data_IF_741730798186
#
_entry.id   IF_741730798186
#
_cell.length_a   1.000
_cell.length_b   1.000
_cell.length_c   1.000
_cell.angle_alpha   90.00
_cell.angle_beta   90.00
_cell.angle_gamma   90.00
#
_symmetry.space_group_name_H-M   'P 1'
#
loop_
_entity.id
_entity.type
_entity.pdbx_description
1 polymer ?
#
# COMPACT_ATOMS: atom_id res chain seq x y z
N UNK A 1 -16.26 -8.68 4.16
CA UNK A 1 -17.28 -8.85 2.76
C UNK A 1 -17.37 -7.40 2.17
N UNK A 2 -16.16 -7.82 0.99
CA UNK A 2 -16.75 -6.64 -0.18
C UNK A 2 -17.72 -6.66 -0.57
N UNK A 3 -18.23 -6.06 -1.27
CA UNK A 3 -19.83 -5.84 -2.16
C UNK A 3 -19.48 -6.23 -3.56
N UNK A 4 -19.69 -7.56 -3.73
CA UNK A 4 -19.67 -8.17 -5.10
C UNK A 4 -19.59 -7.32 -6.57
N UNK A 5 -20.34 -6.03 -6.76
CA UNK A 5 -20.27 -4.97 -6.94
C UNK A 5 -19.45 -4.29 -7.21
N UNK A 6 -18.95 -4.02 -6.17
CA UNK A 6 -17.64 -3.81 -6.37
C UNK A 6 -16.14 -4.36 -7.32
N UNK A 7 -16.17 -5.36 -6.66
CA UNK A 7 -15.63 -6.29 -8.14
C UNK A 7 -15.61 -6.57 -9.24
N UNK A 8 -16.99 -6.22 -9.80
CA UNK A 8 -16.91 -6.19 -10.68
C UNK A 8 -16.64 -4.60 -11.63
N UNK A 9 -16.88 -3.81 -10.96
CA UNK A 9 -16.63 -2.43 -11.18
C UNK A 9 -15.49 -2.11 -12.21
N UNK A 10 -14.41 -2.98 -11.05
CA UNK A 10 -13.04 -3.34 -12.13
C UNK A 10 -12.88 -3.88 -12.92
N UNK A 11 -12.91 -4.97 -12.88
CA UNK A 11 -13.34 -5.89 -14.18
C UNK A 11 -14.08 -5.03 -15.91
N UNK A 12 -14.97 -4.55 -15.32
CA UNK A 12 -15.98 -3.30 -16.06
C UNK A 12 -15.31 -2.70 -16.54
N UNK A 13 -14.32 -1.78 -16.08
CA UNK A 13 -13.81 -0.25 -15.81
C UNK A 13 -12.60 -1.31 -16.97
N UNK A 14 -11.96 -2.16 -16.55
CA UNK A 14 -10.60 -2.53 -17.44
C UNK A 14 -11.51 -2.94 -19.20
N UNK A 15 -12.30 -3.77 -18.73
CA UNK A 15 -12.88 -4.00 -20.20
C UNK A 15 -13.27 -3.15 -21.21
N UNK A 16 -13.57 -1.75 -20.54
CA UNK A 16 -14.41 -0.94 -21.75
C UNK A 16 -12.47 0.06 -22.42
N UNK A 17 -11.56 -0.05 -21.12
CA UNK A 17 -10.41 0.50 -21.23
C UNK A 17 -9.84 -0.27 -22.14
N UNK A 18 -9.40 -1.64 -22.31
CA UNK A 18 -8.99 -2.48 -23.53
C UNK A 18 -9.86 -2.32 -24.92
N UNK A 19 -10.94 -1.75 -24.79
CA UNK A 19 -12.05 -1.84 -25.87
C UNK A 19 -11.58 -0.09 -26.99
N UNK A 20 -11.48 0.35 -26.05
CA UNK A 20 -11.04 1.75 -26.06
C UNK A 20 -10.05 2.13 -27.03
N UNK A 21 -8.75 1.76 -26.07
CA UNK A 21 -7.32 2.26 -26.18
C UNK A 21 -6.53 1.10 -26.49
N UNK A 22 -7.12 -0.25 -26.66
CA UNK A 22 -6.25 -1.61 -27.34
C UNK A 22 -5.63 -1.86 -26.30
N UNK A 23 -4.78 -3.16 -26.49
CA UNK A 23 -4.14 -4.06 -25.32
C UNK A 23 -3.24 -3.61 -25.13
N UNK A 24 -2.88 -2.38 -25.28
CA UNK A 24 -1.02 -1.52 -25.12
C UNK A 24 -1.86 -0.63 -24.00
N UNK A 25 -2.64 -0.72 -23.79
CA UNK A 25 -3.32 0.46 -22.46
C UNK A 25 -2.33 0.25 -21.30
N UNK A 26 -1.78 1.08 -21.48
CA UNK A 26 -1.24 1.84 -19.60
C UNK A 26 -1.69 2.78 -18.95
N UNK A 27 -2.25 2.63 -17.72
CA UNK A 27 -2.61 3.51 -17.10
C UNK A 27 -1.85 3.93 -15.59
N UNK A 28 -1.40 4.97 -15.38
CA UNK A 28 -0.42 5.96 -14.08
C UNK A 28 -1.65 6.79 -13.21
N UNK A 29 -2.29 6.50 -12.56
CA UNK A 29 -3.40 6.76 -11.38
C UNK A 29 -2.76 8.07 -10.49
N UNK A 30 -1.58 8.03 -9.96
CA UNK A 30 -1.16 8.54 -8.94
C UNK A 30 0.32 9.10 -9.68
N UNK A 31 1.39 8.75 -9.73
CA UNK A 31 2.40 8.69 -10.13
C UNK A 31 3.14 7.98 -10.96
N UNK A 32 3.89 8.42 -12.07
CA UNK A 32 4.39 7.66 -12.78
C UNK A 32 5.81 7.13 -12.40
N UNK A 33 6.09 5.58 -12.76
CA UNK A 33 7.24 5.58 -12.09
C UNK A 33 8.89 5.94 -12.82
N UNK A 34 9.36 6.35 -12.09
CA UNK A 34 10.89 7.01 -12.45
C UNK A 34 12.26 5.91 -11.67
N UNK A 35 13.15 6.48 -12.21
CA UNK A 35 14.08 5.65 -11.52
C UNK A 35 14.41 6.21 -9.91
N UNK A 36 14.36 7.77 -9.91
CA UNK A 36 14.74 8.28 -8.91
C UNK A 36 14.09 7.66 -7.50
N UNK A 37 11.98 7.80 -8.61
CA UNK A 37 11.23 7.38 -7.48
C UNK A 37 11.58 5.33 -7.28
N UNK A 38 11.75 4.59 -7.64
CA UNK A 38 12.25 3.30 -7.66
C UNK A 38 13.48 3.49 -6.88
N UNK A 39 14.29 4.29 -6.97
CA UNK A 39 15.21 4.21 -5.59
C UNK A 39 15.45 4.33 -4.29
N UNK A 40 14.44 5.58 -4.55
CA UNK A 40 13.46 5.93 -3.48
C UNK A 40 12.63 5.01 -2.43
N UNK A 41 12.08 4.31 -2.80
CA UNK A 41 11.30 2.98 -2.69
C UNK A 41 11.85 2.07 -2.20
N UNK A 42 12.53 1.65 -2.82
CA UNK A 42 13.76 0.14 -2.89
C UNK A 42 14.79 0.63 -1.84
N UNK A 43 15.42 1.67 -1.45
CA UNK A 43 16.53 1.58 -1.00
C UNK A 43 16.18 1.43 0.99
N UNK A 44 15.11 1.55 1.50
CA UNK A 44 14.74 0.68 3.10
C UNK A 44 15.18 -0.50 3.16
N UNK A 45 14.53 -1.35 1.58
CA UNK A 45 14.67 -2.46 1.95
C UNK A 45 16.13 -3.37 1.50
N UNK A 46 16.78 -2.59 0.37
CA UNK A 46 18.09 -3.21 0.59
C UNK A 46 18.89 -2.67 1.86
N UNK A 47 18.78 -1.44 2.35
CA UNK A 47 19.26 -1.35 3.82
C UNK A 47 19.28 -2.65 4.73
N UNK A 48 18.73 -3.41 4.58
CA UNK A 48 18.76 -4.64 5.21
C UNK A 48 19.37 -5.70 4.88
N UNK A 49 19.46 -6.37 3.52
CA UNK A 49 20.57 -6.74 3.11
C UNK A 49 22.38 -6.58 3.47
N UNK A 50 22.66 -5.64 3.93
CA UNK A 50 23.57 -5.48 4.18
C UNK A 50 24.01 -5.79 5.64
N UNK A 51 23.55 -6.62 6.61
CA UNK A 51 23.79 -6.96 7.03
C UNK A 51 23.17 -8.79 8.06
N UNK A 52 22.92 -9.38 6.91
CA UNK A 52 22.58 -10.67 7.11
C UNK A 52 23.20 -12.24 5.98
N UNK A 53 23.27 -13.00 6.46
CA UNK A 53 23.01 -14.14 5.28
C UNK A 53 22.64 -13.67 4.15
N UNK A 54 23.37 -13.58 2.87
CA UNK A 54 22.75 -13.08 1.09
C UNK A 54 21.60 -13.90 1.29
N UNK A 55 20.44 -13.19 1.28
CA UNK A 55 19.43 -13.83 0.77
C UNK A 55 19.28 -13.85 -0.97
N UNK A 56 19.12 -14.61 -1.42
CA UNK A 56 18.96 -15.32 -3.23
C UNK A 56 18.07 -13.94 -3.95
N UNK A 57 17.03 -13.82 -2.75
CA UNK A 57 16.37 -13.11 -3.67
C UNK A 57 15.64 -12.22 -2.86
N UNK A 58 14.93 -11.10 -3.54
CA UNK A 58 13.92 -10.05 -3.25
C UNK A 58 12.87 -10.31 -3.60
N UNK A 59 11.89 -10.32 -2.85
CA UNK A 59 10.60 -11.12 -2.95
C UNK A 59 9.22 -9.63 -2.94
N UNK A 60 8.48 -9.45 -3.79
CA UNK A 60 8.03 -8.26 -3.97
C UNK A 60 6.59 -8.45 -4.53
N UNK A 61 5.36 -7.91 -3.58
CA UNK A 61 4.25 -8.01 -4.13
C UNK A 61 3.31 -6.97 -4.14
N UNK A 62 3.00 -6.42 -5.09
CA UNK A 62 1.64 -5.16 -5.61
C UNK A 62 0.54 -5.76 -5.79
N UNK A 63 -0.24 -4.91 -4.65
CA UNK A 63 -1.48 -5.28 -4.38
C UNK A 63 -2.21 -3.95 -5.32
N UNK A 64 -3.33 -4.49 -6.20
CA UNK A 64 -3.90 -3.47 -6.99
C UNK A 64 -3.10 -2.94 -8.15
N UNK A 65 -2.05 -3.46 -8.99
CA UNK A 65 -1.35 -3.18 -10.17
C UNK A 65 -2.15 -2.38 -10.68
N UNK A 66 -3.66 -2.92 -11.11
CA UNK A 66 -4.14 -2.12 -12.48
C UNK A 66 -3.61 -2.56 -14.00
N UNK A 67 -3.45 -1.43 -14.59
CA UNK A 67 -2.55 -1.77 -16.25
C UNK A 67 -1.57 -0.85 -15.76
N UNK A 68 -0.95 -0.56 -14.44
CA UNK A 68 -0.33 0.19 -14.48
C UNK A 68 1.50 -0.55 -15.25
N UNK A 69 2.40 0.23 -15.12
CA UNK A 69 3.55 0.12 -15.43
C UNK A 69 4.73 -0.05 -14.41
N UNK A 70 4.09 0.26 -13.28
CA UNK A 70 4.80 0.21 -11.86
C UNK A 70 6.00 -0.78 -11.66
N UNK A 71 5.66 -1.91 -11.89
CA UNK A 71 6.01 -3.52 -11.44
C UNK A 71 7.08 -3.89 -12.39
N UNK A 72 6.87 -3.53 -13.87
CA UNK A 72 8.01 -3.83 -14.99
C UNK A 72 9.21 -2.50 -14.53
N UNK A 73 8.60 -1.62 -14.40
CA UNK A 73 9.72 -0.52 -14.30
C UNK A 73 10.45 -1.06 -13.02
N UNK A 74 10.20 -1.73 -11.88
CA UNK A 74 11.08 -1.98 -10.81
C UNK A 74 12.42 -2.57 -11.49
N UNK A 75 11.33 -4.49 -11.77
CA UNK A 75 12.27 -5.00 -12.63
C UNK A 75 13.31 -4.05 -13.91
N UNK A 76 12.66 -3.56 -14.40
CA UNK A 76 13.74 -2.94 -15.32
C UNK A 76 14.85 -1.65 -14.68
N UNK A 77 14.20 -1.02 -13.90
CA UNK A 77 15.73 -0.77 -12.99
C UNK A 77 16.30 -1.17 -12.36
N UNK A 78 15.63 -2.55 -11.72
CA UNK A 78 17.01 -3.29 -11.07
C UNK A 78 17.55 -3.82 -12.33
N UNK A 79 17.52 -4.50 -13.69
CA UNK A 79 18.29 -4.99 -14.76
C UNK A 79 19.36 -4.13 -14.76
N UNK A 80 19.00 -2.73 -14.95
CA UNK A 80 19.81 -1.42 -15.00
C UNK A 80 20.91 -1.21 -14.30
N UNK A 81 20.69 -1.48 -12.71
CA UNK A 81 21.37 -1.35 -11.87
C UNK A 81 22.78 -2.58 -11.68
N UNK A 82 21.52 -3.67 -11.78
CA UNK A 82 22.65 -4.80 -12.00
C UNK A 82 23.89 -4.35 -13.11
N UNK A 83 23.42 -4.16 -14.50
CA UNK A 83 24.12 -4.27 -15.73
C UNK A 83 25.39 -2.25 -15.64
N UNK A 84 24.64 -2.07 -15.27
CA UNK A 84 25.57 -0.49 -14.71
C UNK A 84 26.72 -1.05 -13.50
N UNK A 85 26.50 -2.79 -12.60
CA UNK A 85 27.22 -2.61 -10.99
C UNK A 85 27.28 -1.26 -10.50
N UNK A 86 26.12 -0.80 -10.22
CA UNK A 86 25.96 0.76 -9.20
C UNK A 86 26.79 0.02 -7.79
N UNK A 87 26.93 1.14 -7.32
CA UNK A 87 27.23 1.23 -5.81
C UNK A 87 25.82 0.33 -5.06
N UNK A 88 24.54 0.55 -5.19
CA UNK A 88 23.80 -0.02 -4.82
C UNK A 88 23.54 -1.55 -5.23
N UNK A 89 23.51 -1.96 -5.96
CA UNK A 89 24.36 -3.46 -6.60
C UNK A 89 25.30 -4.27 -5.78
N UNK A 90 26.13 -3.58 -5.56
CA UNK A 90 27.83 -3.87 -5.32
C UNK A 90 27.27 -3.91 -3.69
N UNK A 91 26.54 -3.25 -3.05
CA UNK A 91 26.31 -3.56 -1.39
C UNK A 91 25.31 -4.48 -1.12
N UNK A 92 24.11 -4.66 -2.22
CA UNK A 92 23.17 -5.80 -2.23
C UNK A 92 24.08 -7.33 -2.44
N UNK A 93 25.01 -7.20 -3.46
CA UNK A 93 25.44 -8.63 -4.05
C UNK A 93 24.50 -8.97 -5.28
N UNK A 94 24.61 -10.21 -5.64
CA UNK A 94 23.61 -10.79 -6.71
C UNK A 94 22.30 -11.22 -6.33
N UNK A 95 21.15 -9.94 -5.89
CA UNK A 95 20.03 -10.56 -5.69
C UNK A 95 19.05 -10.91 -6.66
N UNK A 96 18.50 -12.21 -6.55
CA UNK A 96 17.14 -12.23 -7.89
C UNK A 96 16.31 -11.55 -7.40
N UNK A 97 16.12 -10.49 -8.27
CA UNK A 97 13.99 -9.81 -7.97
C UNK A 97 12.84 -10.97 -8.62
N UNK A 98 12.26 -10.70 -7.43
CA UNK A 98 11.23 -11.33 -8.09
C UNK A 98 9.55 -10.80 -7.62
N UNK A 99 8.55 -10.82 -8.61
CA UNK A 99 7.73 -9.62 -8.31
C UNK A 99 6.68 -10.22 -8.68
N UNK A 100 5.17 -10.42 -7.66
CA UNK A 100 3.93 -10.80 -7.50
C UNK A 100 2.84 -9.73 -8.27
N UNK A 101 2.61 -9.31 -8.79
CA UNK A 101 1.78 -7.94 -9.31
C UNK A 101 0.52 -8.58 -9.30
N UNK A 102 -0.47 -7.91 -8.37
CA UNK A 102 -1.95 -8.85 -8.65
C UNK A 102 -2.54 -7.33 -8.51
N UNK A 103 -4.00 -7.91 -8.71
CA UNK A 103 -5.33 -7.16 -9.33
C UNK A 103 -6.37 -8.13 -8.49
N UNK A 104 -7.71 -7.13 -8.76
CA UNK A 104 -8.86 -7.96 -8.30
C UNK A 104 -9.45 -8.43 -9.67
N UNK A 105 -9.24 -7.59 -10.06
CA UNK A 105 -9.77 -7.08 -11.59
C UNK A 105 -8.86 -8.44 -12.70
N UNK A 106 -9.60 -9.66 -13.24
CA UNK A 106 -9.17 -10.32 -14.24
C UNK A 106 -8.95 -10.49 -15.31
N UNK A 107 -9.46 -9.11 -15.68
CA UNK A 107 -9.70 -8.61 -17.28
C UNK A 107 -7.84 -7.62 -17.28
N UNK A 108 -7.76 -6.75 -16.27
CA UNK A 108 -6.76 -5.98 -16.03
C UNK A 108 -5.30 -7.18 -15.85
N UNK A 109 -5.12 -8.39 -15.25
CA UNK A 109 -4.40 -9.50 -15.34
C UNK A 109 -3.90 -10.25 -16.55
N UNK A 110 -5.43 -9.98 -17.24
CA UNK A 110 -5.30 -10.71 -18.42
C UNK A 110 -3.79 -10.02 -19.45
N UNK A 111 -4.89 -8.64 -19.65
CA UNK A 111 -4.08 -8.00 -20.63
C UNK A 111 -2.68 -7.57 -20.26
N UNK A 112 -2.16 -7.36 -18.71
CA UNK A 112 -0.79 -7.20 -18.73
C UNK A 112 0.62 -8.25 -18.36
N UNK A 113 -0.30 -9.54 -18.37
CA UNK A 113 0.09 -11.23 -18.78
C UNK A 113 0.89 -10.99 -20.34
N UNK A 114 -0.47 -10.54 -21.29
CA UNK A 114 -0.33 -10.19 -22.38
C UNK A 114 0.92 -9.35 -23.01
N UNK A 115 0.57 -7.83 -22.46
CA UNK A 115 1.21 -6.67 -23.07
C UNK A 115 2.93 -7.52 -22.08
N UNK A 116 3.14 -7.85 -21.26
CA UNK A 116 4.38 -7.91 -20.64
C UNK A 116 5.12 -9.42 -20.74
N UNK A 117 4.38 -10.06 -21.63
CA UNK A 117 4.34 -11.33 -22.42
C UNK A 117 6.45 -11.67 -22.48
N UNK A 118 7.07 -10.95 -23.21
CA UNK A 118 8.37 -10.84 -23.01
C UNK A 118 9.26 -11.07 -21.76
N UNK A 119 9.07 -10.32 -21.28
CA UNK A 119 9.50 -9.76 -19.39
C UNK A 119 9.03 -11.17 -18.68
N UNK A 120 7.79 -11.97 -19.35
CA UNK A 120 7.39 -13.38 -18.06
C UNK A 120 8.38 -14.19 -18.80
N UNK A 121 8.36 -14.50 -19.96
CA UNK A 121 9.14 -15.55 -20.61
C UNK A 121 10.54 -15.73 -20.38
N UNK A 122 10.97 -14.28 -20.18
CA UNK A 122 12.81 -14.23 -20.57
C UNK A 122 13.22 -14.59 -18.92
N UNK A 123 12.55 -15.09 -17.97
CA UNK A 123 13.14 -15.38 -16.71
C UNK A 123 12.75 -17.12 -16.55
N UNK A 124 12.97 -17.82 -17.23
CA UNK A 124 12.74 -19.22 -17.53
C UNK A 124 13.59 -19.93 -16.96
N UNK A 125 14.94 -19.02 -16.72
CA UNK A 125 16.07 -19.95 -15.57
C UNK A 125 16.10 -20.61 -14.41
N UNK A 126 14.92 -19.71 -13.63
CA UNK A 126 14.77 -19.79 -12.43
C UNK A 126 13.36 -20.41 -12.28
N UNK A 127 13.06 -21.04 -11.19
CA UNK A 127 12.30 -21.96 -10.51
C UNK A 127 10.96 -20.87 -10.65
N UNK A 128 11.09 -19.84 -10.80
CA UNK A 128 9.96 -18.66 -10.52
C UNK A 128 10.11 -17.64 -11.14
N UNK A 129 9.64 -17.29 -12.03
CA UNK A 129 9.82 -15.93 -13.22
C UNK A 129 9.85 -14.83 -12.31
N UNK A 130 10.99 -14.14 -12.83
CA UNK A 130 11.14 -12.66 -12.27
C UNK A 130 9.69 -11.14 -12.13
N UNK A 131 8.56 -11.66 -12.86
CA UNK A 131 7.43 -11.20 -12.79
C UNK A 131 6.61 -11.92 -13.52
N UNK A 132 5.69 -12.15 -11.77
CA UNK A 132 4.13 -12.74 -12.28
C UNK A 132 2.90 -11.59 -12.27
N UNK A 133 1.96 -11.84 -13.24
CA UNK A 133 0.62 -11.37 -12.59
C UNK A 133 -0.16 -12.28 -12.34
N UNK A 134 -1.07 -12.17 -11.22
CA UNK A 134 -2.28 -12.80 -10.27
C UNK A 134 -3.59 -12.14 -10.31
N UNK A 135 -4.94 -12.67 -9.95
CA UNK A 135 -5.45 -11.98 -8.88
C UNK A 135 -5.58 -12.65 -7.98
N UNK A 136 -5.69 -11.37 -7.21
CA UNK A 136 -5.69 -11.20 -5.93
C UNK A 136 -6.98 -10.56 -5.08
N UNK A 137 -7.95 -10.86 -4.16
CA UNK A 137 -8.78 -10.18 -4.22
C UNK A 137 -7.78 -9.84 -2.10
N UNK A 138 -7.43 -8.72 -2.41
CA UNK A 138 -6.22 -8.65 -0.66
C UNK A 138 -7.65 -8.29 0.66
N UNK A 139 -8.79 -8.45 0.47
CA UNK A 139 -9.62 -8.29 1.25
C UNK A 139 -9.81 -9.57 1.97
N UNK A 140 -10.11 -10.37 1.34
CA UNK A 140 -10.74 -11.41 1.65
C UNK A 140 -10.15 -13.00 0.02
N UNK A 141 -9.28 -13.13 0.31
CA UNK A 141 -8.75 -14.19 -0.77
C UNK A 141 -9.06 -15.45 -0.65
N UNK A 142 -9.15 -15.74 -1.65
CA UNK A 142 -9.75 -17.29 -2.10
C UNK A 142 -8.98 -18.36 -1.45
N UNK A 143 -8.71 -19.59 -0.91
CA UNK A 143 -7.83 -20.49 -1.17
C UNK A 143 -6.61 -20.58 -2.42
N UNK A 144 -7.44 -20.65 -3.84
CA UNK A 144 -6.28 -20.80 -4.81
C UNK A 144 -5.27 -19.55 -4.62
N UNK A 145 -5.95 -18.27 -4.50
CA UNK A 145 -5.31 -17.21 -4.26
C UNK A 145 -4.23 -17.66 -3.04
N UNK A 146 -4.94 -18.05 -1.86
CA UNK A 146 -3.73 -17.90 -1.12
C UNK A 146 -2.56 -19.18 -0.43
N UNK A 147 -2.91 -19.84 -1.87
CA UNK A 147 -1.73 -20.92 -2.08
C UNK A 147 -0.95 -21.04 -3.02
N UNK A 148 -1.32 -19.76 -3.85
CA UNK A 148 -0.50 -19.14 -4.64
C UNK A 148 0.19 -18.40 -3.73
N UNK A 149 0.15 -17.65 -2.79
CA UNK A 149 0.95 -16.42 -2.15
C UNK A 149 1.50 -17.63 -1.16
N UNK A 150 1.38 -18.98 -0.95
CA UNK A 150 1.95 -19.75 0.20
C UNK A 150 3.49 -19.99 -0.92
N UNK A 151 3.54 -20.25 -1.97
CA UNK A 151 3.93 -20.64 -3.17
C UNK A 151 5.28 -19.71 -2.69
N UNK A 152 4.87 -18.35 -2.80
CA UNK A 152 5.81 -17.41 -2.62
C UNK A 152 6.71 -17.32 -0.81
N UNK A 153 5.87 -17.52 -0.54
CA UNK A 153 6.06 -17.42 1.23
C UNK A 153 6.14 -16.30 2.03
N UNK A 154 7.26 -15.38 2.02
CA UNK A 154 6.80 -14.12 2.78
C UNK A 154 7.40 -13.04 1.62
N UNK A 155 6.93 -12.03 2.04
CA UNK A 155 7.46 -10.81 1.08
C UNK A 155 8.37 -10.06 2.11
N UNK A 156 9.46 -9.41 0.98
CA UNK A 156 10.46 -8.49 1.80
C UNK A 156 9.70 -7.29 1.16
N UNK A 157 8.69 -6.89 0.51
CA UNK A 157 7.80 -6.07 0.32
C UNK A 157 6.90 -5.80 -0.04
N UNK A 158 5.68 -5.30 0.51
CA UNK A 158 4.36 -5.27 -0.07
C UNK A 158 3.86 -3.88 -0.45
N UNK A 159 3.66 -3.75 -1.72
CA UNK A 159 3.03 -2.26 -1.79
C UNK A 159 2.07 -2.51 -2.50
N UNK A 160 1.42 -0.74 -2.46
CA UNK A 160 0.33 -0.77 -3.44
C UNK A 160 0.48 1.17 -3.82
N UNK A 161 0.22 1.32 -4.96
CA UNK A 161 0.04 2.78 -5.51
C UNK A 161 -1.51 2.99 -6.18
N UNK A 162 -2.15 3.64 -4.90
CA UNK A 162 -3.67 4.17 -4.69
C UNK A 162 -4.55 2.73 -4.43
N UNK A 163 -4.10 1.65 -4.47
CA UNK A 163 -4.94 0.46 -3.77
C UNK A 163 -5.52 0.64 -2.65
N UNK A 164 -4.95 1.08 -1.66
CA UNK A 164 -5.63 1.61 0.00
C UNK A 164 -6.39 2.67 -0.42
N UNK A 165 -6.07 3.69 -1.48
CA UNK A 165 -7.13 4.69 -1.36
C UNK A 165 -8.38 4.51 -1.96
N UNK A 166 -8.65 3.26 -3.06
CA UNK A 166 -10.02 2.72 -3.50
C UNK A 166 -10.83 2.11 -2.19
N UNK A 167 -10.00 2.18 -1.19
CA UNK A 167 -11.46 1.31 0.41
C UNK A 167 -11.21 2.87 0.58
N UNK A 168 -10.18 3.73 1.19
CA UNK A 168 -10.17 4.99 1.64
C UNK A 168 -11.27 5.89 0.83
N UNK A 169 -11.51 5.44 0.12
CA UNK A 169 -12.70 6.33 -0.81
C UNK A 169 -14.28 5.91 -0.40
N UNK A 170 -14.16 4.90 -0.93
CA UNK A 170 -15.77 4.14 -0.53
C UNK A 170 -16.33 4.20 0.43
N UNK A 171 -15.19 4.62 1.17
CA UNK A 171 -15.48 4.39 3.60
C UNK A 171 -16.21 6.03 3.43
N UNK A 172 -16.88 6.76 2.51
CA UNK A 172 -17.57 7.98 2.95
C UNK A 172 -18.95 7.21 3.12
N UNK A 173 -19.55 6.79 4.67
CA UNK A 173 -19.96 6.74 4.95
C UNK A 173 -20.71 7.67 6.24
N UNK A 174 -21.69 8.42 5.18
CA UNK A 174 -22.45 9.35 6.11
C UNK A 174 -22.86 9.13 7.44
N UNK A 175 -22.15 9.93 8.19
CA UNK A 175 -22.87 9.88 9.79
C UNK A 175 -22.24 9.23 10.69
N UNK A 176 -20.95 8.22 10.66
CA UNK A 176 -20.57 7.96 11.76
C UNK A 176 -18.81 7.89 12.00
N UNK A 177 -18.59 8.66 12.84
CA UNK A 177 -17.17 8.77 13.37
C UNK A 177 -15.87 7.72 13.56
N UNK A 178 -16.29 6.92 12.99
CA UNK A 178 -16.08 5.15 13.15
C UNK A 178 -14.62 5.28 12.37
N UNK A 179 -13.49 5.05 13.75
CA UNK A 179 -12.36 5.20 13.74
C UNK A 179 -11.45 4.31 12.69
N UNK A 180 -12.49 3.20 12.91
CA UNK A 180 -12.69 1.65 12.08
C UNK A 180 -12.79 1.28 11.34
N UNK A 181 -11.96 1.41 9.67
CA UNK A 181 -12.82 0.99 8.23
C UNK A 181 -12.75 -0.93 8.39
N UNK A 182 -13.10 -1.68 8.86
CA UNK A 182 -13.43 -3.46 8.99
C UNK A 182 -12.70 -3.64 7.51
N UNK A 183 -12.67 -3.19 6.28
CA UNK A 183 -12.55 -3.42 5.27
C UNK A 183 -11.39 -3.26 5.16
N UNK A 184 -10.49 -1.60 5.37
CA UNK A 184 -9.25 -1.45 5.52
C UNK A 184 -8.31 -2.10 5.95
N UNK A 185 -9.49 -2.46 7.59
CA UNK A 185 -8.34 -3.34 8.82
C UNK A 185 -7.79 -4.85 7.94
N UNK A 186 -9.05 -5.11 7.94
CA UNK A 186 -8.75 -6.80 7.08
C UNK A 186 -7.52 -6.70 6.20
N UNK A 187 -7.50 -6.02 5.18
CA UNK A 187 -6.10 -5.39 4.43
C UNK A 187 -5.14 -5.07 5.32
N UNK A 188 -5.14 -4.50 6.26
CA UNK A 188 -3.92 -4.17 6.87
C UNK A 188 -3.55 -5.40 7.65
N UNK A 189 -4.37 -6.65 7.99
CA UNK A 189 -4.41 -7.78 9.08
C UNK A 189 -3.41 -8.97 7.42
N UNK A 190 -4.59 -8.69 6.36
CA UNK A 190 -3.39 -9.38 5.48
C UNK A 190 -2.50 -8.68 4.52
N UNK A 191 -1.98 -7.92 4.87
CA UNK A 191 -0.62 -7.29 4.22
C UNK A 191 0.56 -7.62 5.33
N UNK A 192 -0.36 -7.89 6.54
CA UNK A 192 0.97 -8.12 7.70
C UNK A 192 1.48 -9.40 7.72
N UNK A 193 0.98 -10.11 7.64
CA UNK A 193 0.30 -11.66 7.49
C UNK A 193 1.55 -12.01 6.35
N UNK A 194 1.24 -11.05 5.21
CA UNK A 194 2.37 -11.70 4.39
C UNK A 194 3.86 -11.11 4.08
N UNK A 195 3.53 -10.20 4.87
CA UNK A 195 4.80 -9.30 5.22
C UNK A 195 6.30 -10.63 5.48
N UNK A 196 7.62 -10.95 5.68
CA UNK A 196 8.52 -11.49 5.85
C UNK A 196 8.74 -10.91 7.08
N UNK A 197 8.79 -11.76 8.25
CA UNK A 197 9.21 -12.10 9.31
C UNK A 197 10.43 -10.95 9.85
N UNK A 198 10.35 -9.78 10.91
CA UNK A 198 11.90 -9.42 11.15
C UNK A 198 12.05 -7.74 9.96
N UNK A 199 11.91 -8.55 8.89
CA UNK A 199 12.48 -7.84 7.81
C UNK A 199 11.84 -6.88 6.90
N UNK A 200 10.20 -7.60 6.92
CA UNK A 200 9.32 -6.99 5.81
C UNK A 200 8.86 -5.87 6.37
N UNK A 201 8.54 -5.15 4.71
CA UNK A 201 8.27 -3.45 4.66
C UNK A 201 6.88 -3.89 3.85
N UNK A 202 6.15 -3.03 4.76
CA UNK A 202 4.42 -2.01 3.72
C UNK A 202 5.05 -0.70 3.24
N UNK A 203 4.85 -0.45 1.56
CA UNK A 203 4.92 0.39 1.28
C UNK A 203 3.48 1.02 0.65
N UNK A 204 2.87 2.09 0.76
CA UNK A 204 1.83 2.84 0.17
C UNK A 204 2.07 4.11 -0.50
N UNK A 205 1.34 4.78 -1.78
CA UNK A 205 2.38 5.76 -2.30
C UNK A 205 0.71 5.90 -2.85
N UNK A 206 0.10 7.31 -2.28
CA UNK A 206 -0.76 7.98 -2.06
C UNK A 206 -0.66 9.57 -1.99
N UNK A 207 -2.43 10.24 -2.46
CA UNK A 207 -2.59 11.58 -2.35
C UNK A 207 -2.57 12.55 -1.40
N UNK A 208 -2.68 11.01 -0.15
CA UNK A 208 -2.72 11.36 1.22
C UNK A 208 -1.88 11.87 1.70
N UNK A 209 -2.18 13.40 2.62
CA UNK A 209 -1.12 14.41 3.49
C UNK A 209 -1.21 13.02 4.90
N UNK A 210 -2.75 12.37 5.36
CA UNK A 210 -2.34 11.32 6.49
C UNK A 210 -3.56 10.35 5.85
N UNK A 211 -3.28 9.21 6.88
CA UNK A 211 -3.60 8.00 6.38
C UNK A 211 -3.73 7.45 7.82
N UNK A 212 -4.96 7.75 8.68
CA UNK A 212 -4.97 6.99 9.76
C UNK A 212 -5.29 5.73 10.14
N UNK A 213 -5.80 4.83 9.43
CA UNK A 213 -5.61 3.60 9.47
C UNK A 213 -4.36 2.53 9.54
N UNK A 214 -3.43 3.41 8.97
CA UNK A 214 -2.41 3.15 8.95
C UNK A 214 -1.42 3.42 10.47
N UNK A 215 -1.65 4.60 10.84
CA UNK A 215 -0.77 5.18 12.00
C UNK A 215 -1.85 4.63 13.29
N UNK A 216 -2.80 3.97 13.12
CA UNK A 216 -3.71 3.08 14.36
C UNK A 216 -3.76 1.37 14.14
N UNK A 217 -3.16 0.96 13.22
CA UNK A 217 -2.73 -0.04 12.81
C UNK A 217 -1.39 -0.82 13.74
N UNK A 218 -1.66 -1.65 15.09
CA UNK A 218 -0.93 -2.39 15.63
C UNK A 218 0.18 -3.27 14.72
N UNK A 219 0.19 -3.54 13.94
CA UNK A 219 1.03 -4.14 13.15
C UNK A 219 2.42 -3.81 12.93
N UNK A 220 2.17 -2.21 12.79
CA UNK A 220 3.68 -1.53 12.21
C UNK A 220 4.42 -0.79 13.42
N UNK A 221 5.56 -0.94 13.46
CA UNK A 221 6.52 -0.42 14.88
C UNK A 221 6.58 0.96 14.38
N UNK A 222 7.01 1.43 12.89
CA UNK A 222 7.16 1.95 12.88
C UNK A 222 6.55 2.50 11.24
N UNK A 223 6.48 3.99 11.03
CA UNK A 223 5.97 4.42 10.10
C UNK A 223 6.64 5.83 9.51
N UNK A 224 7.11 5.53 7.92
CA UNK A 224 8.04 6.76 7.66
C UNK A 224 7.13 7.26 6.80
N UNK A 225 7.03 8.79 6.58
CA UNK A 225 6.13 9.51 5.54
C UNK A 225 7.18 10.20 4.51
N UNK A 226 7.42 9.86 3.53
CA UNK A 226 8.28 10.64 2.66
C UNK A 226 7.46 11.81 1.46
N UNK A 227 7.35 12.81 1.10
CA UNK A 227 7.06 13.63 0.24
C UNK A 227 7.50 13.42 -1.50
N UNK A 228 7.21 12.55 -2.58
CA UNK A 228 7.45 12.94 -3.77
C UNK A 228 6.79 13.52 -4.27
N UNK A 229 6.50 15.03 -3.96
CA UNK A 229 6.15 15.53 -5.25
C UNK A 229 7.26 16.91 -5.85
N UNK A 230 8.55 16.48 -5.62
CA UNK A 230 9.59 16.92 -6.54
C UNK A 230 10.50 16.23 -7.51
N UNK A 231 9.96 15.54 -7.45
CA UNK A 231 10.09 14.15 -8.60
C UNK A 231 9.00 13.83 -9.29
N UNK A 232 7.92 14.06 -8.95
CA UNK A 232 6.13 14.48 -9.90
C UNK A 232 6.68 15.29 -10.73
N UNK A 233 8.00 16.59 -10.79
CA UNK A 233 7.55 17.95 -11.68
C UNK A 233 8.49 17.53 -12.69
N UNK A 234 9.20 16.19 -12.96
CA UNK A 234 10.49 16.21 -13.91
C UNK A 234 9.78 15.27 -15.05
N UNK A 235 8.34 14.30 -14.59
CA UNK A 235 7.89 14.14 -15.40
C UNK A 235 6.96 14.39 -16.88
N UNK A 236 7.08 14.07 -18.18
CA UNK A 236 6.13 15.27 -19.08
C UNK A 236 5.06 14.24 -18.54
N UNK A 237 3.88 15.01 -18.50
CA UNK A 237 2.26 14.39 -18.48
C UNK A 237 2.49 14.49 -19.96
N UNK A 238 1.55 13.54 -20.58
CA UNK A 238 1.44 12.47 -21.85
C UNK A 238 1.27 13.35 -22.60
N UNK A 239 1.12 13.75 -23.95
CA UNK A 239 0.46 14.53 -25.06
C UNK A 239 1.03 15.75 -24.74
N UNK A 240 2.00 16.86 -25.66
CA UNK A 240 2.04 17.80 -25.31
C UNK A 240 0.72 18.61 -26.23
N UNK A 241 0.10 17.85 -26.64
CA UNK A 241 -1.38 18.52 -27.45
C UNK A 241 -2.55 18.42 -26.33
N UNK A 242 -2.52 17.46 -25.26
CA UNK A 242 -3.28 17.58 -24.18
C UNK A 242 -3.08 18.00 -23.51
N UNK A 243 -1.61 18.64 -22.96
CA UNK A 243 -1.42 19.48 -22.40
C UNK A 243 -0.73 21.19 -22.61
N UNK A 244 -1.52 21.22 -24.08
CA UNK A 244 -2.22 22.41 -24.54
C UNK A 244 -3.27 22.80 -24.52
N UNK A 245 -4.14 21.67 -24.83
CA UNK A 245 -5.91 21.87 -24.71
C UNK A 245 -6.26 21.92 -23.06
N UNK A 246 -5.35 21.51 -22.01
CA UNK A 246 -6.03 21.66 -20.86
C UNK A 246 -5.06 23.49 -20.46
N UNK A 247 -4.02 23.55 -20.47
CA UNK A 247 -3.39 25.23 -20.62
C UNK A 247 -4.14 26.12 -21.27
N UNK A 248 -4.78 25.63 -22.05
CA UNK A 248 -5.71 27.09 -22.98
C UNK A 248 -6.88 27.16 -22.23
N UNK A 249 -7.47 26.51 -21.25
CA UNK A 249 -9.15 26.48 -20.39
C UNK A 249 -8.47 26.89 -19.11
N UNK A 250 -7.23 26.19 -18.48
CA UNK A 250 -6.72 26.79 -17.11
C UNK A 250 -5.95 28.31 -16.82
N UNK A 251 -6.49 29.26 -17.78
CA UNK A 251 -6.21 30.59 -17.89
C UNK A 251 -6.65 30.95 -16.24
N UNK A 252 -7.59 30.83 -15.51
CA UNK A 252 -7.95 31.29 -14.63
C UNK A 252 -7.66 31.11 -13.25
N UNK A 253 -7.62 29.81 -12.72
CA UNK A 253 -7.71 28.77 -11.69
C UNK A 253 -5.44 28.72 -11.00
N UNK A 254 -4.48 28.91 -10.17
CA UNK A 254 -3.49 28.46 -9.32
C UNK A 254 -4.13 27.15 -9.03
N UNK A 255 -3.98 25.94 -9.79
CA UNK A 255 -4.07 24.97 -9.17
C UNK A 255 -2.44 24.62 -8.55
N UNK A 256 -2.69 24.52 -7.21
CA UNK A 256 -1.50 23.84 -6.62
C UNK A 256 -0.99 22.25 -6.86
N UNK A 257 0.17 22.38 -6.97
CA UNK A 257 0.27 20.83 -7.83
C UNK A 257 0.08 19.94 -6.91
N UNK A 258 -0.45 18.52 -7.41
CA UNK A 258 -0.88 17.87 -6.82
C UNK A 258 0.19 16.94 -5.80
N UNK A 259 0.73 17.18 -4.44
CA UNK A 259 1.38 16.59 -3.72
C UNK A 259 1.12 14.79 -3.41
N UNK A 260 2.35 14.26 -3.87
CA UNK A 260 2.24 12.62 -3.15
C UNK A 260 2.94 11.97 -1.86
N UNK A 261 2.83 11.07 -1.59
CA UNK A 261 3.44 10.54 -0.54
C UNK A 261 3.41 9.24 -0.31
N UNK A 262 4.70 8.99 -0.36
CA UNK A 262 5.11 7.15 0.34
C UNK A 262 5.20 7.17 1.73
N UNK A 263 3.93 5.93 2.31
CA UNK A 263 4.62 6.05 3.77
C UNK A 263 5.15 4.60 3.93
N UNK A 264 5.66 4.34 4.35
CA UNK A 264 7.35 3.08 4.79
C UNK A 264 7.01 2.35 5.58
N UNK A 265 6.23 1.49 6.46
CA UNK A 265 5.72 0.83 7.48
C UNK A 265 6.43 -0.50 7.80
N UNK A 266 6.80 -0.30 8.56
CA UNK A 266 7.80 -1.61 9.40
C UNK A 266 6.94 -2.44 10.35
N UNK A 267 7.33 -3.51 10.05
CA UNK A 267 6.43 -4.41 10.89
C UNK A 267 6.56 -4.41 12.30
N UNK A 268 5.94 -4.66 12.77
CA UNK A 268 5.34 -4.99 14.70
C UNK A 268 6.00 -6.67 14.95
N UNK A 269 7.12 -7.19 15.07
CA UNK A 269 7.03 -8.58 15.93
C UNK A 269 6.62 -8.78 16.83
N UNK A 270 6.12 -7.77 17.82
CA UNK A 270 4.71 -8.13 19.03
C UNK A 270 3.62 -8.12 19.05
N UNK A 271 2.87 -7.68 17.69
CA UNK A 271 1.86 -8.00 16.98
C UNK A 271 1.86 -9.24 16.75
N UNK A 272 0.24 -9.89 17.55
CA UNK A 272 -0.22 -10.69 17.54
C UNK A 272 -1.84 -10.56 17.23
N UNK A 273 -2.14 -11.02 15.31
CA UNK A 273 -3.49 -11.02 15.30
C UNK A 273 -4.02 -11.86 15.82
N UNK A 274 -3.97 -12.93 16.66
CA UNK A 274 -4.99 -13.83 17.34
C UNK A 274 -5.69 -12.83 18.36
N UNK A 275 -4.94 -12.58 19.07
CA UNK A 275 -5.19 -12.14 20.00
C UNK A 275 -5.35 -10.34 20.12
N UNK A 276 -5.31 -10.00 19.08
CA UNK A 276 -6.28 -8.53 18.72
C UNK A 276 -5.49 -7.46 19.91
N UNK A 277 -4.77 -7.07 19.45
CA UNK A 277 -3.49 -5.89 19.99
C UNK A 277 -3.03 -5.76 21.14
N UNK A 278 -2.39 -6.89 21.86
CA UNK A 278 -1.20 -6.49 22.68
C UNK A 278 0.14 -6.02 22.10
N UNK A 279 1.04 -4.73 22.41
CA UNK A 279 0.89 -3.89 23.56
C UNK A 279 2.17 -2.85 23.01
N UNK A 280 2.61 -2.03 23.38
CA UNK A 280 3.63 -1.02 23.36
C UNK A 280 4.16 -1.30 24.86
N UNK A 281 5.27 -1.49 24.56
CA UNK A 281 5.93 -1.82 25.96
C UNK A 281 6.75 -0.34 26.65
N UNK A 282 6.13 0.87 26.22
CA UNK A 282 6.49 2.05 26.45
C UNK A 282 4.80 2.44 26.85
N UNK A 283 4.44 2.39 28.20
CA UNK A 283 3.17 2.15 28.64
C UNK A 283 2.81 3.65 28.90
N UNK A 284 2.21 4.14 27.96
CA UNK A 284 0.74 5.19 27.56
C UNK A 284 -0.01 4.02 27.79
N UNK A 285 -0.40 3.13 29.05
CA UNK A 285 -2.25 2.55 29.34
C UNK A 285 -2.91 3.67 28.81
N UNK A 286 -3.99 3.15 27.97
CA UNK A 286 -4.81 3.04 27.02
C UNK A 286 -5.81 3.82 28.28
N UNK A 287 -6.79 4.79 28.51
CA UNK A 287 -7.58 4.95 29.33
C UNK A 287 -8.62 3.72 29.58
N UNK A 288 -8.77 3.82 31.09
CA UNK A 288 -9.38 2.60 31.71
C UNK A 288 -10.99 2.56 31.27
N UNK A 289 -12.14 1.69 30.77
CA UNK A 289 -13.29 1.59 31.01
C UNK A 289 -13.82 2.79 31.82
N UNK A 290 -13.48 2.67 33.23
CA UNK A 290 -14.07 3.63 34.09
C UNK A 290 -13.53 5.17 34.13
N UNK A 291 -12.80 4.88 33.34
CA UNK A 291 -12.20 6.84 33.07
C UNK A 291 -13.62 7.62 32.73
N UNK A 292 -13.71 8.85 33.25
CA UNK A 292 -15.04 9.33 32.89
C UNK A 292 -14.32 11.15 32.16
N UNK A 293 -14.87 11.22 31.44
CA UNK A 293 -14.88 12.44 30.77
C UNK A 293 -15.06 13.28 32.23
N UNK A 294 -14.21 14.36 32.19
CA UNK A 294 -14.29 15.38 33.51
C UNK A 294 -15.52 16.05 33.21
N UNK A 295 -16.11 16.92 32.12
CA UNK A 295 -16.81 17.74 31.32
C UNK A 295 -18.52 17.27 31.46
N UNK A 296 -18.15 15.96 31.02
CA UNK A 296 -19.59 15.61 30.48
C UNK A 296 -20.06 14.07 31.08
N UNK A 297 -19.03 13.38 32.22
CA UNK A 297 -19.28 12.02 32.98
C UNK A 297 -19.07 11.07 31.95
N UNK A 298 -19.23 10.88 30.93
CA UNK A 298 -19.79 10.11 29.43
C UNK A 298 -18.15 9.30 30.44
N UNK A 299 -18.00 8.13 30.26
CA UNK A 299 -17.11 6.86 30.45
C UNK A 299 -16.63 6.69 29.52
N UNK A 300 -15.05 6.17 29.29
CA UNK A 300 -14.14 5.63 28.17
C UNK A 300 -15.31 4.42 27.92
N UNK A 301 -15.79 3.30 28.61
CA UNK A 301 -16.53 2.30 28.04
C UNK A 301 -17.62 2.48 26.95
N UNK A 302 -18.34 4.04 26.98
CA UNK A 302 -19.13 4.82 26.79
C UNK A 302 -19.02 5.67 25.61
N UNK A 303 -18.36 5.78 25.47
CA UNK A 303 -17.08 6.69 24.42
C UNK A 303 -16.76 5.94 22.86
N UNK A 304 -16.04 4.63 23.77
CA UNK A 304 -15.29 3.38 22.81
C UNK A 304 -17.08 2.68 22.43
N UNK A 305 -17.88 2.48 22.92
CA UNK A 305 -19.40 1.82 22.20
C UNK A 305 -18.35 0.70 22.29
N UNK A 306 -19.04 0.04 21.27
CA UNK A 306 -18.90 -1.53 21.02
C UNK A 306 -17.81 -2.10 20.76
N UNK A 307 -16.34 -1.16 20.67
CA UNK A 307 -15.14 -1.12 19.98
C UNK A 307 -14.54 -1.94 21.31
N UNK A 308 -13.94 -3.08 20.82
CA UNK A 308 -12.56 -3.80 21.90
C UNK A 308 -11.46 -2.67 22.50
N UNK A 309 -10.70 -2.75 23.36
CA UNK A 309 -9.51 -2.27 23.59
C UNK A 309 -8.54 -2.55 22.52
N UNK A 310 -8.58 -3.79 22.22
CA UNK A 310 -7.16 -3.97 21.16
C UNK A 310 -8.07 -3.63 19.57
N UNK A 311 -8.88 -2.95 19.38
CA UNK A 311 -9.32 -2.64 17.96
C UNK A 311 -8.26 -1.80 17.54
N UNK A 312 -7.49 -0.62 18.33
CA UNK A 312 -6.68 0.52 17.89
C UNK A 312 -5.68 0.23 19.34
N UNK A 313 -4.43 1.00 18.49
CA UNK A 313 -3.15 1.02 19.39
C UNK A 313 -3.75 2.03 20.87
N UNK A 314 -3.22 1.72 22.22
CA UNK A 314 -3.52 2.69 23.55
C UNK A 314 -2.89 4.07 23.14
N UNK A 315 -2.25 4.15 22.35
CA UNK A 315 -1.68 5.62 22.13
C UNK A 315 -2.99 6.61 21.02
N UNK A 316 -3.77 5.44 20.27
CA UNK A 316 -4.53 5.95 19.16
C UNK A 316 -6.01 6.12 20.46
N UNK A 317 -6.31 5.41 21.03
CA UNK A 317 -7.20 5.49 21.90
C UNK A 317 -7.46 6.63 23.24
N UNK A 318 -5.89 7.32 23.92
CA UNK A 318 -5.53 7.98 24.04
C UNK A 318 -5.50 9.20 23.76
N UNK A 319 -5.70 9.63 22.66
CA UNK A 319 -5.35 11.01 21.68
C UNK A 319 -6.80 11.18 21.66
N UNK A 320 -7.53 9.73 21.01
CA UNK A 320 -9.49 10.35 20.52
C UNK A 320 -9.89 10.55 22.34
N UNK A 321 -9.44 9.89 22.75
CA UNK A 321 -9.95 10.06 24.59
C UNK A 321 -9.84 11.55 25.00
N UNK A 322 -8.57 12.07 24.85
CA UNK A 322 -7.95 13.22 25.32
C UNK A 322 -8.45 14.56 24.19
N UNK A 323 -8.99 14.40 22.94
CA UNK A 323 -9.38 14.64 22.10
C UNK A 323 -10.94 15.08 22.53
N UNK A 324 -11.72 14.57 22.49
CA UNK A 324 -13.11 14.67 23.41
C UNK A 324 -13.09 15.37 24.80
N UNK A 325 -12.25 15.28 25.92
CA UNK A 325 -11.86 15.64 26.68
C UNK A 325 -11.80 17.06 26.55
N UNK A 326 -10.56 17.74 25.24
CA UNK A 326 -10.42 19.05 24.78
C UNK A 326 -11.83 19.61 23.79
N UNK A 327 -12.60 18.95 23.36
CA UNK A 327 -13.40 19.07 22.55
C UNK A 327 -14.79 19.34 23.15
N UNK A 328 -14.74 18.66 24.33
CA UNK A 328 -16.60 18.37 25.09
C UNK A 328 -16.66 19.57 25.41
N UNK A 329 -18.19 20.39 25.55
CA UNK A 329 -18.65 21.36 25.96
C UNK A 329 -19.28 21.38 26.81
N UNK A 330 -19.49 20.23 28.01
CA UNK A 330 -20.08 19.77 29.09
C UNK A 330 -21.83 19.90 28.28
N UNK A 331 -22.69 18.97 29.68
CA UNK A 331 -23.83 19.22 28.82
C UNK A 331 -24.57 20.27 29.87
#
# INVERSE_FOLDING_TARGET
>A
MQNPRTLQLWDSFYQSKVQEEGESHEEEWIIRPTDALMHQLLLPCFAQFSSGPTAAHLDILEIGCGTSSFSKSILAFWKKQEQENTALFQRTGPIELRILATDVSKTCIYHNKRRDCSLILDTISSSLPSLQYATLNAVEPTAEELQMLEQWGSFDLVFDKGGLDTFLFRSRYRGSDRADHPVVHSILQNIFSWLRPVTGIYTTITPRVKIKPLRNFGGFSQIDRRNLSAEASTAPLGDPNAVAAAKLELKSVQLKPVEFFAYICYRNESFNPAEGIELDAQQELAPLDSDACQKCKTKFSEFRGSLCLGSKSAKAWRREWKGHQSHCKGC
#
